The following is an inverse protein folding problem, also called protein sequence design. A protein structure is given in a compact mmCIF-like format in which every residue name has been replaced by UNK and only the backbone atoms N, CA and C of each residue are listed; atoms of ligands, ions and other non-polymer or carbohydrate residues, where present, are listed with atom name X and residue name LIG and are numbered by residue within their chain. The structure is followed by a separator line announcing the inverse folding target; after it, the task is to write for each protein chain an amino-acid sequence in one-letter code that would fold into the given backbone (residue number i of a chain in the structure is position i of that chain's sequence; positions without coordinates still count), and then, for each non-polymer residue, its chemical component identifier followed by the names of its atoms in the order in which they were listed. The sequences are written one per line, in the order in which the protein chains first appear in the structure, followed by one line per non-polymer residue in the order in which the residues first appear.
data_IF_294821882952
#
_entry.id   IF_294821882952
#
_cell.length_a   1.000
_cell.length_b   1.000
_cell.length_c   1.000
_cell.angle_alpha   90.00
_cell.angle_beta   90.00
_cell.angle_gamma   90.00
#
_symmetry.space_group_name_H-M   'P 1'
#
loop_
_entity.id
_entity.type
_entity.pdbx_description
1 polymer ?
#
# COMPACT_ATOMS: atom_id res chain seq x y z
N UNK A 1 22.11 -23.58 -21.35
CA UNK A 1 21.76 -23.44 -20.10
C UNK A 1 22.01 -21.72 -19.86
N UNK A 2 20.91 -21.85 -19.09
CA UNK A 2 21.05 -20.44 -18.51
C UNK A 2 21.55 -20.24 -17.48
N UNK A 3 22.52 -19.13 -17.54
CA UNK A 3 23.16 -18.90 -16.65
C UNK A 3 22.80 -17.90 -15.46
N UNK A 4 23.03 -17.98 -14.20
CA UNK A 4 22.13 -16.82 -13.26
C UNK A 4 23.07 -15.50 -13.33
N UNK A 5 23.09 -14.02 -13.83
CA UNK A 5 23.84 -13.66 -13.66
C UNK A 5 23.68 -13.27 -12.39
N UNK A 6 22.27 -12.69 -11.93
CA UNK A 6 22.09 -11.65 -10.79
C UNK A 6 21.53 -12.90 -9.49
N UNK A 7 22.00 -12.81 -8.08
CA UNK A 7 20.28 -12.97 -7.18
C UNK A 7 20.97 -12.66 -5.78
N UNK A 8 18.88 -12.64 -5.37
CA UNK A 8 19.56 -12.10 -3.70
C UNK A 8 18.87 -12.71 -3.02
N UNK A 9 19.52 -13.25 -1.68
CA UNK A 9 18.80 -14.59 -1.05
C UNK A 9 18.41 -13.43 -0.03
N UNK A 10 17.15 -14.11 0.96
CA UNK A 10 16.75 -13.27 2.66
C UNK A 10 16.50 -14.37 2.88
N UNK A 11 16.21 -14.59 4.26
CA UNK A 11 15.72 -15.46 5.46
C UNK A 11 14.46 -15.98 5.63
N UNK A 12 13.64 -15.29 5.37
CA UNK A 12 12.31 -16.09 4.94
C UNK A 12 11.49 -17.07 4.65
N UNK A 13 10.47 -18.10 5.23
CA UNK A 13 10.41 -19.39 5.21
C UNK A 13 8.70 -19.37 4.67
N UNK A 14 8.83 -20.05 3.62
CA UNK A 14 9.34 -20.98 2.77
C UNK A 14 10.19 -20.74 1.91
N UNK A 15 11.46 -21.23 1.43
CA UNK A 15 12.71 -20.12 0.44
C UNK A 15 11.50 -20.37 -0.86
N UNK A 16 10.99 -19.91 -1.52
CA UNK A 16 10.43 -19.56 -2.60
C UNK A 16 11.35 -18.51 -3.36
N UNK A 17 11.43 -19.34 -4.49
CA UNK A 17 12.83 -18.38 -6.05
C UNK A 17 11.99 -18.09 -6.32
N UNK A 18 12.26 -16.81 -6.98
CA UNK A 18 11.51 -16.14 -8.28
C UNK A 18 12.71 -15.73 -9.40
N UNK A 19 12.01 -16.24 -10.90
CA UNK A 19 13.38 -16.15 -11.44
C UNK A 19 12.58 -14.99 -12.94
N UNK A 20 13.34 -13.87 -13.33
CA UNK A 20 12.82 -13.12 -14.20
C UNK A 20 13.72 -13.01 -15.40
N UNK A 21 13.52 -13.05 -16.84
CA UNK A 21 14.38 -12.84 -17.68
C UNK A 21 13.50 -12.28 -18.60
N UNK A 22 14.14 -10.91 -19.73
CA UNK A 22 15.61 -10.35 -19.27
C UNK A 22 15.79 -9.78 -18.01
N UNK A 23 16.61 -9.70 -17.51
CA UNK A 23 17.04 -8.37 -16.71
C UNK A 23 17.03 -7.26 -16.88
N UNK A 24 17.47 -6.88 -18.09
CA UNK A 24 17.97 -5.34 -18.91
C UNK A 24 18.88 -4.66 -18.03
N UNK A 25 19.90 -5.67 -17.50
CA UNK A 25 21.26 -5.17 -17.07
C UNK A 25 22.56 -5.50 -17.89
N UNK A 26 23.56 -4.57 -18.26
CA UNK A 26 24.98 -5.26 -18.72
C UNK A 26 26.04 -6.02 -17.66
N UNK A 27 25.74 -4.79 -16.58
CA UNK A 27 26.43 -4.60 -15.12
C UNK A 27 25.85 -5.51 -14.53
N UNK A 28 26.61 -6.69 -13.64
CA UNK A 28 26.33 -7.48 -12.50
C UNK A 28 26.20 -7.03 -11.49
N UNK A 29 26.69 -5.66 -11.38
CA UNK A 29 26.46 -4.99 -10.02
C UNK A 29 25.00 -4.13 -9.74
N UNK A 30 24.46 -3.76 -11.07
CA UNK A 30 23.33 -3.43 -11.39
C UNK A 30 21.95 -4.68 -11.50
N UNK A 31 22.28 -5.44 -11.82
CA UNK A 31 21.32 -6.85 -11.71
C UNK A 31 21.43 -6.69 -10.08
N UNK A 32 22.35 -7.43 -9.19
CA UNK A 32 22.26 -7.92 -7.94
C UNK A 32 21.45 -6.58 -7.02
N UNK A 33 21.24 -5.42 -7.63
CA UNK A 33 20.66 -4.15 -6.70
C UNK A 33 19.10 -4.03 -7.05
N UNK A 34 18.55 -4.51 -8.96
CA UNK A 34 17.60 -5.06 -9.15
C UNK A 34 16.56 -6.21 -8.20
N UNK A 35 17.75 -7.46 -8.08
CA UNK A 35 17.29 -8.03 -7.66
C UNK A 35 16.76 -8.07 -5.83
N UNK A 36 17.68 -7.56 -5.57
CA UNK A 36 16.88 -6.88 -4.07
C UNK A 36 16.35 -5.86 -3.93
N UNK A 37 15.75 -5.29 -4.72
CA UNK A 37 14.72 -3.95 -4.86
C UNK A 37 13.24 -4.88 -5.32
N UNK A 38 14.00 -6.31 -5.87
CA UNK A 38 12.58 -7.05 -6.31
C UNK A 38 12.14 -7.61 -5.60
N UNK A 39 13.33 -8.86 -4.20
CA UNK A 39 12.91 -9.08 -3.00
C UNK A 39 12.13 -8.09 -2.14
N UNK A 40 12.89 -7.18 -1.69
CA UNK A 40 12.24 -5.99 -1.14
C UNK A 40 10.47 -6.08 -1.18
N UNK A 41 10.55 -5.63 -2.48
CA UNK A 41 9.22 -5.37 -2.96
C UNK A 41 8.10 -6.57 -3.09
N UNK A 42 8.70 -8.06 -3.20
CA UNK A 42 7.75 -9.28 -2.59
C UNK A 42 7.65 -9.39 -1.36
N UNK A 43 8.31 -8.55 -0.28
CA UNK A 43 8.65 -8.81 0.76
C UNK A 43 7.46 -7.55 1.83
N UNK A 44 7.43 -6.30 0.82
CA UNK A 44 6.77 -5.09 1.64
C UNK A 44 5.75 -4.82 2.55
N UNK A 45 4.82 -6.51 1.74
CA UNK A 45 3.44 -6.75 2.56
C UNK A 45 3.39 -7.98 3.57
N UNK A 46 4.91 -8.71 3.67
CA UNK A 46 4.70 -9.98 4.12
C UNK A 46 4.23 -9.51 6.03
N UNK A 47 4.60 -8.48 6.49
CA UNK A 47 3.97 -8.10 7.44
C UNK A 47 3.24 -6.50 7.60
N UNK A 48 2.03 -6.85 7.50
CA UNK A 48 1.09 -5.61 7.49
C UNK A 48 0.07 -5.73 9.34
N UNK A 49 -0.05 -4.26 9.08
CA UNK A 49 -0.73 -4.29 10.79
C UNK A 49 -2.16 -3.09 9.61
N UNK A 50 -3.17 -3.34 10.57
CA UNK A 50 -4.53 -2.62 10.08
C UNK A 50 -4.83 -2.00 11.37
N UNK A 51 -5.48 -1.20 11.46
CA UNK A 51 -5.75 0.14 13.03
C UNK A 51 -6.77 0.77 12.25
N UNK A 52 -7.16 1.28 13.50
CA UNK A 52 -8.48 2.53 13.26
C UNK A 52 -8.18 3.64 14.20
N UNK A 53 -8.20 4.42 13.77
CA UNK A 53 -8.05 5.70 14.86
C UNK A 53 -8.94 6.79 14.49
N UNK A 54 -8.83 8.18 15.75
CA UNK A 54 -9.85 9.10 15.76
C UNK A 54 -8.46 10.17 15.57
N UNK A 55 -7.41 10.36 15.13
CA UNK A 55 -6.90 11.25 15.13
C UNK A 55 -6.59 11.83 13.84
N UNK A 56 -6.73 12.55 13.54
CA UNK A 56 -6.96 13.39 12.35
C UNK A 56 -5.44 14.05 11.75
N UNK A 57 -4.40 13.72 12.19
CA UNK A 57 -3.02 14.31 12.20
C UNK A 57 -2.46 13.34 11.08
N UNK A 58 -2.72 12.10 11.43
CA UNK A 58 -2.42 10.59 10.26
C UNK A 58 -1.94 11.07 9.37
N UNK A 59 -0.81 10.65 8.44
CA UNK A 59 -0.64 10.81 7.25
C UNK A 59 0.36 9.74 6.71
N UNK A 60 -0.22 9.15 5.38
CA UNK A 60 0.44 8.47 4.26
C UNK A 60 2.30 8.53 4.65
N UNK A 61 3.38 8.24 4.68
CA UNK A 61 4.48 7.72 4.39
C UNK A 61 5.06 7.98 5.84
N UNK A 62 4.44 8.99 6.66
CA UNK A 62 4.69 9.29 8.19
C UNK A 62 5.15 7.54 8.95
N UNK A 63 5.90 7.72 10.15
CA UNK A 63 5.77 7.18 11.21
C UNK A 63 5.04 7.31 12.46
N UNK A 64 4.28 6.22 12.78
CA UNK A 64 2.97 6.13 14.11
C UNK A 64 4.15 5.04 14.93
N UNK A 65 4.48 5.90 16.07
CA UNK A 65 4.63 5.19 17.47
C UNK A 65 3.96 4.43 18.30
N UNK A 66 3.92 3.50 17.98
CA UNK A 66 2.78 2.14 18.65
C UNK A 66 3.22 2.10 20.63
N UNK A 67 2.86 2.45 21.12
CA UNK A 67 2.81 2.34 22.80
C UNK A 67 1.93 1.41 23.05
N UNK A 68 1.86 0.92 24.27
CA UNK A 68 0.95 0.55 25.17
C UNK A 68 0.11 -0.75 24.79
N UNK A 69 0.81 -1.49 23.58
CA UNK A 69 0.03 -2.51 23.13
C UNK A 69 0.71 -4.33 23.97
N UNK A 70 -0.48 -5.33 24.05
CA UNK A 70 -0.32 -5.88 25.41
C UNK A 70 1.10 -6.82 24.75
N UNK A 71 1.10 -6.90 23.27
CA UNK A 71 2.53 -7.41 22.87
C UNK A 71 3.44 -6.41 22.65
N UNK A 72 4.47 -6.48 23.19
CA UNK A 72 5.82 -5.78 23.79
C UNK A 72 6.16 -5.45 22.40
N UNK A 73 6.23 -6.35 21.27
CA UNK A 73 7.08 -6.60 20.25
C UNK A 73 6.88 -5.74 19.00
N UNK A 74 5.60 -5.16 19.63
CA UNK A 74 4.98 -4.28 18.49
C UNK A 74 4.68 -2.51 19.00
N UNK A 75 5.53 -2.57 20.40
CA UNK A 75 5.46 -1.41 20.85
C UNK A 75 6.84 -0.72 19.93
N UNK A 76 6.53 -0.12 18.76
CA UNK A 76 7.91 0.15 17.86
C UNK A 76 7.53 1.09 16.72
N UNK A 77 7.91 1.67 15.97
CA UNK A 77 7.34 2.68 14.72
C UNK A 77 6.42 2.03 13.57
N UNK A 78 6.00 2.34 13.27
CA UNK A 78 5.01 1.69 11.87
C UNK A 78 4.95 3.52 11.11
N UNK A 79 5.25 2.37 9.45
CA UNK A 79 5.14 2.77 8.62
C UNK A 79 3.66 2.81 8.26
N UNK A 80 3.08 4.08 8.09
CA UNK A 80 1.65 4.34 7.32
C UNK A 80 1.54 4.44 5.98
N UNK A 81 1.04 3.05 5.19
CA UNK A 81 1.25 2.53 3.84
C UNK A 81 0.29 3.69 2.99
N UNK A 82 -1.08 3.22 3.89
CA UNK A 82 -2.29 3.87 3.69
C UNK A 82 -3.68 4.32 4.53
N UNK A 83 -4.15 5.49 4.47
CA UNK A 83 -4.95 5.61 5.34
C UNK A 83 -6.16 6.67 4.92
N UNK A 84 -7.61 5.80 5.16
CA UNK A 84 -8.86 6.32 4.74
C UNK A 84 -9.61 7.32 5.85
N UNK A 85 -10.22 8.47 5.76
CA UNK A 85 -10.60 9.58 6.64
C UNK A 85 -11.45 9.49 6.28
N UNK A 86 -12.61 9.38 6.98
CA UNK A 86 -14.18 9.29 7.12
C UNK A 86 -14.58 10.80 8.32
N UNK A 87 -15.52 11.40 7.82
CA UNK A 87 -15.65 12.41 8.75
C UNK A 87 -17.58 12.68 8.35
N UNK A 88 -18.09 12.79 9.56
CA UNK A 88 -19.47 13.31 9.20
C UNK A 88 -19.87 14.45 10.58
N UNK A 89 -20.88 15.02 9.65
CA UNK A 89 -21.39 16.28 10.52
C UNK A 89 -22.47 16.39 10.07
N UNK A 90 -23.77 15.84 11.01
CA UNK A 90 -25.25 15.99 10.27
C UNK A 90 -25.71 17.34 11.13
N UNK A 91 -25.13 18.14 11.88
CA UNK A 91 -25.88 19.29 12.51
C UNK A 91 -25.07 20.73 11.50
N UNK A 92 -24.70 20.88 10.24
CA UNK A 92 -24.77 21.56 9.28
C UNK A 92 -25.86 21.60 8.38
N UNK A 93 -26.58 20.60 8.58
CA UNK A 93 -28.18 20.73 8.18
C UNK A 93 -29.01 21.13 8.91
N UNK A 94 -29.43 22.15 8.96
CA UNK A 94 -30.58 22.92 9.89
C UNK A 94 -31.70 22.36 10.09
N UNK A 95 -32.24 21.31 9.07
CA UNK A 95 -33.61 20.61 8.94
C UNK A 95 -33.13 19.15 8.62
N UNK A 96 -32.78 17.83 9.18
CA UNK A 96 -32.62 16.91 9.14
C UNK A 96 -31.97 16.07 10.05
N UNK A 97 -32.82 15.03 10.40
CA UNK A 97 -32.20 14.16 11.59
C UNK A 97 -32.03 14.30 13.06
N UNK A 98 -33.05 14.31 13.54
CA UNK A 98 -33.45 14.01 15.02
C UNK A 98 -33.44 12.54 14.54
N UNK A 99 -32.11 12.07 15.51
CA UNK A 99 -32.14 10.12 16.00
C UNK A 99 -32.16 9.42 14.67
N UNK A 100 -30.90 8.41 14.30
CA UNK A 100 -30.59 7.36 14.55
C UNK A 100 -29.04 6.70 15.39
N UNK A 101 -29.70 6.37 15.97
CA UNK A 101 -28.73 5.03 17.53
C UNK A 101 -28.42 5.78 18.69
N UNK A 102 -29.18 7.03 19.22
CA UNK A 102 -29.33 7.45 20.24
C UNK A 102 -30.07 6.48 21.52
N UNK A 103 -28.98 5.35 21.92
CA UNK A 103 -30.24 4.38 22.82
C UNK A 103 -30.47 5.88 24.22
N UNK A 104 -31.84 5.79 24.51
CA UNK A 104 -31.55 6.35 25.57
C UNK A 104 -33.62 5.93 25.21
N UNK A 105 -34.28 5.26 26.12
CA UNK A 105 -35.42 4.58 26.43
C UNK A 105 -36.73 5.77 26.70
N UNK A 106 -37.48 6.25 26.05
CA UNK A 106 -38.67 6.95 26.36
C UNK A 106 -39.45 6.09 26.93
N UNK A 107 -39.97 6.44 28.76
CA UNK A 107 -40.92 4.97 28.81
C UNK A 107 -42.78 5.39 28.57
N UNK A 108 -43.02 5.62 27.91
CA UNK A 108 -44.59 5.75 27.14
C UNK A 108 -44.61 4.86 26.17
N UNK A 109 -45.29 3.61 26.19
CA UNK A 109 -46.70 2.60 25.67
C UNK A 109 -46.39 2.60 24.38
N UNK A 110 -46.38 1.11 24.07
CA UNK A 110 -47.19 0.69 22.70
C UNK A 110 -46.50 -0.15 21.83
N UNK A 111 -46.95 -1.33 21.73
CA UNK A 111 -46.52 -3.01 21.32
C UNK A 111 -46.21 -2.60 19.79
N UNK A 112 -45.16 -3.51 19.02
CA UNK A 112 -44.35 -3.56 17.75
C UNK A 112 -43.40 -4.25 18.06
N UNK A 113 -43.67 -5.28 17.51
CA UNK A 113 -42.31 -6.10 17.09
C UNK A 113 -41.41 -6.08 15.85
N UNK A 114 -39.99 -5.60 16.28
CA UNK A 114 -39.08 -4.75 14.40
C UNK A 114 -37.86 -5.34 14.71
N UNK A 115 -37.50 -6.19 13.88
CA UNK A 115 -36.70 -7.15 13.39
C UNK A 115 -35.17 -6.04 13.32
N UNK A 116 -33.78 -6.49 13.77
CA UNK A 116 -32.53 -6.13 13.35
C UNK A 116 -31.90 -4.74 13.56
N UNK A 117 -31.30 -5.41 15.21
CA UNK A 117 -30.23 -4.68 15.46
C UNK A 117 -28.96 -4.44 14.58
N UNK A 118 -28.71 -4.47 13.27
CA UNK A 118 -27.61 -3.62 12.78
C UNK A 118 -26.75 -2.93 13.05
N UNK A 119 -25.44 -3.06 13.35
CA UNK A 119 -24.27 -2.77 13.03
C UNK A 119 -24.12 -1.16 13.30
N UNK A 120 -23.50 -0.59 14.70
CA UNK A 120 -22.98 0.84 14.92
C UNK A 120 -23.11 1.85 13.62
N UNK A 121 -23.94 2.20 13.17
CA UNK A 121 -23.85 3.14 12.48
C UNK A 121 -22.81 4.56 12.36
N UNK A 122 -22.20 4.59 11.59
CA UNK A 122 -20.70 5.35 11.77
C UNK A 122 -22.12 6.84 12.01
N UNK A 123 -22.31 7.73 12.60
CA UNK A 123 -23.72 8.70 12.18
C UNK A 123 -22.68 10.44 12.13
N UNK A 124 -21.93 10.67 13.30
CA UNK A 124 -21.33 11.88 13.54
C UNK A 124 -20.13 11.64 14.13
N UNK A 125 -19.30 12.45 13.68
CA UNK A 125 -17.69 12.55 14.16
C UNK A 125 -16.70 12.32 13.16
N UNK A 126 -15.23 11.86 13.71
CA UNK A 126 -14.27 11.80 12.59
C UNK A 126 -13.26 10.45 13.45
N UNK A 127 -13.19 9.70 12.07
CA UNK A 127 -12.52 8.51 12.16
C UNK A 127 -11.67 8.08 11.04
N UNK A 128 -10.45 7.18 11.05
CA UNK A 128 -9.66 6.89 10.38
C UNK A 128 -9.68 5.06 10.19
N UNK A 129 -9.37 4.57 8.91
CA UNK A 129 -8.73 3.65 9.23
C UNK A 129 -7.17 3.44 8.13
N UNK A 130 -6.47 2.55 8.82
CA UNK A 130 -4.88 2.64 8.37
C UNK A 130 -4.38 1.49 8.06
N UNK A 131 -3.43 1.30 7.06
CA UNK A 131 -2.68 0.22 6.91
C UNK A 131 -1.25 0.58 7.28
N UNK A 132 -0.31 -0.51 7.90
CA UNK A 132 1.30 -0.07 8.56
C UNK A 132 1.88 -1.21 8.47
N UNK A 133 2.97 -1.08 7.86
CA UNK A 133 4.09 -1.87 7.83
C UNK A 133 5.24 -1.38 9.33
N UNK A 134 5.89 -2.76 9.75
CA UNK A 134 7.28 -2.10 10.59
C UNK A 134 8.41 -1.29 9.82
N UNK A 135 8.71 0.16 10.87
CA UNK A 135 9.95 0.59 10.41
C UNK A 135 11.59 -0.35 9.72
N UNK A 136 11.44 -1.25 9.97
CA UNK A 136 12.35 -1.86 9.73
C UNK A 136 12.78 -2.70 8.06
N UNK A 137 11.37 -2.81 8.25
CA UNK A 137 10.63 -3.24 6.74
C UNK A 137 11.51 -2.49 5.83
N UNK A 138 11.85 -2.69 4.64
CA UNK A 138 12.32 -1.37 3.25
C UNK A 138 10.96 -1.78 2.48
N UNK A 139 9.87 -0.38 2.80
CA UNK A 139 8.84 -0.77 1.87
C UNK A 139 9.27 -0.35 0.43
N UNK A 140 8.92 -0.99 -0.26
CA UNK A 140 8.97 -0.73 -2.10
C UNK A 140 7.59 -0.93 -2.45
N UNK A 141 7.05 -0.17 -3.31
CA UNK A 141 5.33 -0.03 -4.33
C UNK A 141 5.67 -1.56 -5.27
N UNK A 142 4.47 -1.76 -5.55
CA UNK A 142 4.00 -2.86 -6.63
C UNK A 142 4.41 -2.10 -8.03
N UNK A 143 4.75 -3.38 -8.53
CA UNK A 143 5.16 -2.71 -9.89
C UNK A 143 3.74 -3.47 -10.85
N UNK A 144 2.61 -2.28 -10.17
CA UNK A 144 1.27 -2.72 -11.54
C UNK A 144 1.44 -1.55 -12.71
N UNK A 145 2.37 -0.84 -13.05
CA UNK A 145 2.15 -0.42 -14.33
C UNK A 145 2.80 -0.99 -15.56
N UNK A 146 2.02 -1.28 -16.39
CA UNK A 146 2.63 -2.23 -17.16
C UNK A 146 4.08 -1.33 -18.30
N UNK A 147 5.60 -1.77 -18.31
CA UNK A 147 6.22 -1.25 -19.78
C UNK A 147 5.72 -1.39 -20.63
N UNK A 148 5.85 0.24 -21.12
CA UNK A 148 5.81 0.28 -22.72
C UNK A 148 6.61 -1.15 -23.11
N UNK A 149 5.79 -1.30 -24.70
CA UNK A 149 6.32 -2.54 -25.41
C UNK A 149 6.16 -2.07 -26.58
N UNK A 150 7.20 -1.75 -27.97
CA UNK A 150 6.58 -2.15 -29.23
C UNK A 150 6.29 -3.70 -29.72
N UNK A 151 5.13 -3.61 -30.33
CA UNK A 151 4.57 -4.72 -30.62
C UNK A 151 4.87 -5.10 -32.32
N UNK A 152 6.29 -5.37 -32.68
CA UNK A 152 6.57 -5.74 -33.69
C UNK A 152 7.81 -4.77 -34.29
N UNK A 153 8.66 -4.39 -35.42
CA UNK A 153 9.42 -3.95 -36.28
C UNK A 153 8.89 -2.91 -36.12
N UNK A 154 10.01 -1.55 -36.67
CA UNK A 154 9.47 -0.34 -37.19
C UNK A 154 10.46 -0.13 -38.02
N UNK A 155 10.15 1.08 -38.84
CA UNK A 155 11.33 1.41 -39.99
C UNK A 155 11.95 2.62 -39.23
N UNK A 156 13.06 3.15 -39.18
CA UNK A 156 14.21 4.50 -39.04
C UNK A 156 14.71 4.34 -40.65
N UNK A 157 14.91 5.73 -40.29
CA UNK A 157 16.06 6.77 -41.13
C UNK A 157 17.25 6.59 -40.38
N UNK A 158 18.14 6.40 -41.02
CA UNK A 158 19.94 6.39 -40.84
C UNK A 158 20.40 7.77 -40.40
N UNK A 159 20.97 7.92 -39.60
CA UNK A 159 21.34 9.36 -39.35
C UNK A 159 22.81 9.37 -39.33
N UNK A 160 23.60 10.59 -39.83
CA UNK A 160 25.18 10.51 -39.84
C UNK A 160 25.71 12.01 -39.41
N UNK A 161 26.59 12.39 -39.31
CA UNK A 161 27.59 13.64 -39.21
C UNK A 161 27.24 14.35 -40.57
N UNK A 162 26.96 15.94 -40.89
CA UNK A 162 27.21 16.77 -41.76
C UNK A 162 27.87 16.16 -43.06
N UNK A 163 27.70 15.53 -44.26
CA UNK A 163 28.93 15.22 -45.24
C UNK A 163 29.21 13.91 -45.13
N UNK A 164 28.91 12.68 -44.17
CA UNK A 164 29.43 11.91 -44.04
C UNK A 164 28.08 10.88 -44.74
N UNK A 165 28.59 9.88 -45.71
CA UNK A 165 27.56 8.88 -46.10
C UNK A 165 27.40 7.88 -45.23
N UNK A 166 28.59 7.34 -44.82
CA UNK A 166 29.01 6.31 -44.06
C UNK A 166 28.97 6.58 -42.83
N UNK A 167 28.33 5.93 -41.49
CA UNK A 167 28.84 6.60 -40.43
C UNK A 167 28.71 4.79 -39.24
N UNK A 168 29.52 4.18 -39.13
CA UNK A 168 29.34 2.98 -37.92
C UNK A 168 30.38 3.38 -37.05
N UNK A 169 30.44 2.77 -35.72
CA UNK A 169 30.94 3.05 -34.67
C UNK A 169 32.43 2.35 -34.41
#
# INVERSE_FOLDING_TARGET
RLQLEAAHKGEAKPDLEDYDYPGRFTERARGKHLSQRALERHRADQQLAEGESDQPLLRTGHFLDLSAHPRADWNQLWLLNEIHHEGKQPQVLEESITNFGASLPSPLRGEGQGEGATREEFNQGYRNRFSATPWDQPWRPPLQHPKPRILGSQSAVVTGPKGEEIHCD
#
